data_IF_651103769802
#
_entry.id   IF_651103769802
#
_cell.length_a   1.000
_cell.length_b   1.000
_cell.length_c   1.000
_cell.angle_alpha   90.00
_cell.angle_beta   90.00
_cell.angle_gamma   90.00
#
_symmetry.space_group_name_H-M   'P 1'
#
loop_
_entity.id
_entity.type
_entity.pdbx_description
1 polymer ?
#
# COMPACT_ATOMS: atom_id res chain seq x y z
N UNK A 1 19.03 -5.47 7.32
CA UNK A 1 18.11 -6.08 6.06
C UNK A 1 17.68 -4.87 4.95
N UNK A 2 18.78 -4.74 3.70
CA UNK A 2 18.83 -4.43 2.59
C UNK A 2 17.84 -4.23 1.79
N UNK A 3 17.74 -3.00 1.42
CA UNK A 3 16.50 -3.17 0.04
C UNK A 3 16.15 -4.46 -1.01
N UNK A 4 16.92 -5.20 -0.91
CA UNK A 4 16.97 -6.60 -1.80
C UNK A 4 16.66 -7.48 -1.09
N UNK A 5 15.66 -7.55 0.26
CA UNK A 5 14.94 -8.69 0.77
C UNK A 5 13.59 -8.50 0.25
N UNK A 6 12.72 -7.20 -0.04
CA UNK A 6 11.65 -7.07 -0.59
C UNK A 6 11.26 -7.21 -2.07
N UNK A 7 12.08 -7.39 -2.70
CA UNK A 7 12.25 -7.28 -4.11
C UNK A 7 11.99 -8.74 -4.88
N UNK A 8 10.47 -8.65 -5.66
CA UNK A 8 10.19 -9.87 -5.73
C UNK A 8 9.97 -9.60 -6.91
N UNK A 9 10.04 -10.61 -8.60
CA UNK A 9 9.50 -10.35 -9.52
C UNK A 9 8.43 -11.83 -10.04
N UNK A 10 7.09 -11.48 -10.83
CA UNK A 10 6.92 -12.80 -11.05
C UNK A 10 5.71 -12.40 -12.68
N UNK A 11 5.63 -13.42 -12.95
CA UNK A 11 4.47 -12.75 -14.42
C UNK A 11 3.20 -13.43 -13.88
N UNK A 12 2.37 -12.46 -14.56
CA UNK A 12 0.96 -12.87 -14.57
C UNK A 12 0.21 -13.97 -15.69
N UNK A 13 -0.99 -14.25 -15.32
CA UNK A 13 -1.35 -15.55 -16.58
C UNK A 13 -1.05 -15.15 -17.91
N UNK A 14 -1.74 -13.75 -18.38
CA UNK A 14 -1.41 -13.09 -19.68
C UNK A 14 -0.17 -12.88 -19.89
N UNK A 15 0.66 -12.97 -19.46
CA UNK A 15 2.17 -12.74 -19.36
C UNK A 15 3.01 -11.43 -18.83
N UNK A 16 2.21 -10.41 -18.41
CA UNK A 16 2.36 -9.38 -17.82
C UNK A 16 3.72 -9.79 -16.77
N UNK A 17 4.58 -8.99 -16.55
CA UNK A 17 6.24 -9.10 -15.61
C UNK A 17 5.58 -7.90 -14.81
N UNK A 18 5.67 -8.54 -13.50
CA UNK A 18 5.59 -7.26 -12.27
C UNK A 18 6.85 -7.24 -11.80
N UNK A 19 7.22 -6.41 -10.64
CA UNK A 19 8.07 -6.53 -10.03
C UNK A 19 7.76 -5.42 -8.54
N UNK A 20 8.51 -5.85 -7.29
CA UNK A 20 8.03 -5.05 -6.35
C UNK A 20 9.51 -4.88 -5.86
N UNK A 21 9.22 -3.68 -5.16
CA UNK A 21 10.45 -3.31 -4.74
C UNK A 21 10.66 -2.10 -3.95
N UNK A 22 11.43 -2.03 -2.79
CA UNK A 22 11.19 -0.51 -1.76
C UNK A 22 11.08 0.62 -3.07
N UNK A 23 10.32 1.59 -2.75
CA UNK A 23 10.19 3.33 -3.09
C UNK A 23 11.40 3.97 -3.18
N UNK A 24 11.39 4.42 -4.53
CA UNK A 24 12.67 5.69 -3.80
C UNK A 24 12.89 6.38 -4.88
N UNK A 25 13.20 8.20 -4.45
CA UNK A 25 13.46 9.08 -5.44
C UNK A 25 13.42 9.07 -6.65
N UNK A 26 13.52 7.92 -7.52
CA UNK A 26 13.84 7.28 -8.49
C UNK A 26 12.30 7.64 -9.17
N UNK A 27 11.19 6.78 -8.63
CA UNK A 27 10.31 6.20 -8.66
C UNK A 27 9.34 7.18 -8.61
N UNK A 28 9.82 8.71 -8.67
CA UNK A 28 8.73 10.20 -8.40
C UNK A 28 7.84 10.26 -9.82
N UNK A 29 8.19 9.94 -10.42
CA UNK A 29 7.37 10.23 -12.11
C UNK A 29 5.97 9.07 -12.16
N UNK A 30 6.77 8.24 -11.80
CA UNK A 30 6.11 6.70 -11.72
C UNK A 30 4.88 6.83 -10.44
N UNK A 31 5.13 7.46 -9.31
CA UNK A 31 4.25 7.55 -8.08
C UNK A 31 3.10 8.69 -8.91
N UNK A 32 3.61 9.88 -9.33
CA UNK A 32 2.61 10.94 -9.96
C UNK A 32 1.52 10.40 -11.10
N UNK A 33 2.67 9.62 -11.88
CA UNK A 33 1.74 9.31 -13.27
C UNK A 33 0.08 8.16 -12.32
N UNK A 34 0.84 7.63 -11.67
CA UNK A 34 -0.44 6.43 -10.92
C UNK A 34 -1.05 7.18 -10.03
N UNK A 35 -1.07 8.43 -9.33
CA UNK A 35 -2.27 8.84 -8.72
C UNK A 35 -3.24 9.66 -9.34
N UNK A 36 -2.50 10.10 -10.67
CA UNK A 36 -3.13 10.85 -11.68
C UNK A 36 -4.15 10.11 -12.80
N UNK A 37 -3.76 8.62 -12.35
CA UNK A 37 -4.50 7.51 -13.19
C UNK A 37 -5.31 6.69 -12.33
N UNK A 38 -5.35 7.28 -11.26
CA UNK A 38 -6.66 6.74 -10.57
C UNK A 38 -8.08 7.30 -10.50
N UNK A 39 -9.63 6.37 -10.60
CA UNK A 39 -10.50 6.94 -10.84
C UNK A 39 -10.91 7.78 -9.61
N UNK A 40 -12.18 9.05 -9.52
CA UNK A 40 -12.15 9.45 -8.37
C UNK A 40 -12.52 8.62 -7.87
N UNK A 41 -13.73 7.65 -7.95
CA UNK A 41 -13.46 6.10 -6.82
C UNK A 41 -12.19 6.04 -5.89
N UNK A 42 -11.14 5.38 -6.31
CA UNK A 42 -9.93 5.09 -6.03
C UNK A 42 -9.31 5.98 -5.62
N UNK A 43 -9.35 7.28 -5.81
CA UNK A 43 -8.33 8.25 -5.29
C UNK A 43 -9.52 8.94 -4.33
N UNK A 44 -10.86 9.20 -4.03
CA UNK A 44 -11.73 9.16 -2.27
C UNK A 44 -11.15 8.09 -1.73
N UNK A 45 -10.85 6.62 -1.97
CA UNK A 45 -10.71 5.70 -1.46
C UNK A 45 -9.36 5.55 -0.43
N UNK A 46 -8.27 6.15 -1.11
CA UNK A 46 -6.92 5.66 -1.15
C UNK A 46 -7.07 7.26 0.26
N UNK A 47 -6.83 8.78 -0.40
CA UNK A 47 -6.68 9.41 0.07
C UNK A 47 -7.94 10.34 0.88
N UNK A 48 -9.22 9.61 1.53
CA UNK A 48 -9.75 10.44 1.72
C UNK A 48 -10.83 11.74 1.30
N UNK A 49 -10.79 11.72 -0.23
CA UNK A 49 -10.87 12.96 -0.75
C UNK A 49 -10.43 12.45 -2.19
N UNK A 50 -10.82 13.71 -3.45
CA UNK A 50 -10.34 13.46 -4.15
C UNK A 50 -9.33 14.21 -5.06
N UNK A 51 -8.07 13.53 -4.84
CA UNK A 51 -6.90 14.46 -5.28
C UNK A 51 -6.32 13.59 -6.77
N UNK A 52 -6.23 14.52 -7.79
CA UNK A 52 -5.52 14.21 -8.71
C UNK A 52 -3.95 14.26 -9.13
N UNK A 53 -3.88 15.17 -8.49
CA UNK A 53 -2.12 15.47 -8.68
C UNK A 53 -1.69 14.99 -7.61
N UNK A 54 -0.17 15.27 -6.90
CA UNK A 54 0.60 15.46 -5.55
C UNK A 54 1.39 16.44 -5.84
N UNK A 55 1.31 17.51 -5.29
CA UNK A 55 2.53 18.48 -4.86
C UNK A 55 3.79 17.89 -4.74
N UNK A 56 4.72 18.49 -5.59
CA UNK A 56 6.22 18.64 -4.99
C UNK A 56 6.63 17.80 -3.68
N UNK A 57 5.82 18.28 -2.78
CA UNK A 57 6.23 18.58 -1.33
C UNK A 57 5.97 16.83 -1.03
N UNK A 58 4.68 16.44 -1.39
CA UNK A 58 3.84 15.01 -0.99
C UNK A 58 4.51 13.98 -1.99
N UNK A 59 5.10 14.62 -3.14
CA UNK A 59 5.49 13.51 -3.74
C UNK A 59 6.82 12.98 -3.27
N UNK A 60 7.57 14.04 -2.55
CA UNK A 60 8.99 13.82 -2.42
C UNK A 60 8.85 12.98 -0.95
N UNK A 61 7.88 13.42 -0.01
CA UNK A 61 7.33 12.39 1.13
C UNK A 61 7.01 11.44 0.96
N UNK A 62 6.43 10.91 -0.22
CA UNK A 62 6.03 9.49 -0.33
C UNK A 62 7.03 8.93 -1.01
N UNK A 63 7.96 9.67 -1.72
CA UNK A 63 9.10 8.85 -2.36
C UNK A 63 10.24 8.11 -1.55
N UNK A 64 10.54 9.44 -0.56
CA UNK A 64 11.75 9.38 0.11
C UNK A 64 11.19 9.05 1.39
N UNK A 65 10.42 7.96 2.29
CA UNK A 65 10.10 7.82 3.29
C UNK A 65 10.95 7.79 4.09
N UNK A 66 11.00 8.13 5.38
CA UNK A 66 12.17 8.07 6.53
C UNK A 66 11.96 6.88 6.87
N UNK A 67 13.41 6.05 6.93
CA UNK A 67 13.56 4.56 6.55
C UNK A 67 13.14 3.77 7.99
N UNK A 68 13.32 4.51 8.72
CA UNK A 68 13.39 4.28 10.76
C UNK A 68 11.68 3.59 10.64
N UNK A 69 10.62 4.60 10.31
CA UNK A 69 9.81 4.30 11.20
C UNK A 69 8.39 4.01 9.55
N UNK A 70 9.05 4.02 8.68
CA UNK A 70 8.06 4.06 7.19
C UNK A 70 8.94 3.27 6.46
N UNK A 71 7.73 2.85 5.60
CA UNK A 71 8.26 1.52 4.53
C UNK A 71 7.43 1.60 3.59
N UNK A 72 7.48 1.63 2.28
CA UNK A 72 6.80 2.07 0.99
C UNK A 72 7.32 0.82 -0.27
N UNK A 73 6.27 -0.01 -0.12
CA UNK A 73 6.24 -1.05 -1.56
C UNK A 73 6.13 -0.33 -2.67
N UNK A 74 6.42 -0.73 -3.62
CA UNK A 74 6.00 -0.62 -5.29
C UNK A 74 6.02 -1.84 -5.86
N UNK A 75 4.81 -1.92 -6.69
CA UNK A 75 4.72 -2.92 -8.08
C UNK A 75 4.79 -1.97 -8.99
N UNK A 76 5.75 -2.99 -10.25
CA UNK A 76 6.00 -2.00 -11.39
C UNK A 76 5.45 -2.97 -12.56
N UNK A 77 4.74 -2.64 -13.17
CA UNK A 77 4.49 -3.36 -14.46
C UNK A 77 5.43 -2.26 -15.64
N UNK A 78 6.31 -3.56 -16.24
CA UNK A 78 7.12 -3.13 -17.56
C UNK A 78 6.24 -3.26 -19.15
N UNK A 79 5.99 -2.48 -19.30
CA UNK A 79 5.25 -2.49 -20.57
C UNK A 79 5.90 -1.99 -22.05
N UNK A 80 5.74 -2.22 -22.99
CA UNK A 80 5.93 -1.66 -24.34
C UNK A 80 6.16 -0.08 -24.28
N UNK A 81 5.87 0.49 -23.62
CA UNK A 81 5.77 1.93 -23.51
C UNK A 81 6.90 2.44 -21.86
N UNK A 82 7.30 1.26 -21.36
CA UNK A 82 7.68 1.91 -20.34
C UNK A 82 7.21 1.20 -19.23
N UNK A 83 8.13 1.60 -17.66
CA UNK A 83 7.45 1.19 -16.44
C UNK A 83 5.96 1.70 -15.57
N UNK A 84 5.36 1.00 -15.25
CA UNK A 84 4.28 2.26 -14.47
C UNK A 84 4.25 1.22 -13.53
N UNK A 85 4.07 2.16 -12.18
CA UNK A 85 3.37 2.03 -10.77
C UNK A 85 2.29 1.34 -10.84
N UNK A 86 1.77 0.17 -10.52
CA UNK A 86 0.42 -0.10 -10.53
C UNK A 86 0.09 -0.71 -9.27
N UNK A 87 0.85 -0.42 -8.45
CA UNK A 87 0.42 -0.85 -6.60
C UNK A 87 1.43 -0.12 -5.45
N UNK A 88 0.97 0.29 -4.70
CA UNK A 88 1.76 0.78 -3.31
C UNK A 88 1.10 0.06 -2.36
N UNK A 89 1.74 -0.32 -1.54
CA UNK A 89 1.70 -0.15 -0.14
C UNK A 89 2.64 0.04 0.95
N UNK A 90 2.35 1.01 2.16
CA UNK A 90 2.94 1.52 3.19
C UNK A 90 2.73 1.16 4.28
N UNK A 91 3.85 1.04 5.30
CA UNK A 91 3.16 1.96 6.58
C UNK A 91 4.09 2.57 7.61
N UNK A 92 3.56 3.25 8.13
CA UNK A 92 4.29 3.96 9.39
C UNK A 92 4.51 3.69 10.50
N UNK A 93 5.53 3.53 11.38
CA UNK A 93 5.14 2.59 12.96
C UNK A 93 5.18 4.26 13.70
N UNK A 94 4.11 3.69 14.88
CA UNK A 94 3.72 4.71 15.96
C UNK A 94 5.03 4.86 16.68
N UNK A 95 4.85 6.43 17.24
CA UNK A 95 6.57 6.76 18.34
C UNK A 95 6.32 5.60 19.31
N UNK A 96 4.89 4.48 19.61
CA UNK A 96 5.57 3.87 20.44
C UNK A 96 6.23 2.44 20.47
N UNK A 97 6.55 2.22 18.81
CA UNK A 97 7.41 1.57 18.34
C UNK A 97 6.39 0.04 18.24
N UNK A 98 5.19 0.42 19.09
CA UNK A 98 4.64 -1.15 18.78
C UNK A 98 3.50 -1.57 18.06
N UNK A 99 3.14 -0.45 17.35
CA UNK A 99 1.93 -0.65 16.33
C UNK A 99 2.18 0.39 15.12
N UNK A 100 1.68 0.20 13.94
CA UNK A 100 1.70 0.66 13.05
C UNK A 100 1.20 0.72 12.20
N UNK A 101 0.43 2.01 10.86
CA UNK A 101 -0.97 1.96 10.24
C UNK A 101 -0.48 1.80 8.93
N UNK A 102 -1.09 1.11 8.26
CA UNK A 102 -0.67 0.88 6.66
C UNK A 102 -1.67 1.36 5.65
N UNK A 103 -1.04 1.00 4.46
CA UNK A 103 -2.06 1.97 3.27
C UNK A 103 -1.33 1.10 2.22
N UNK A 104 -2.74 0.42 1.46
CA UNK A 104 -2.69 -0.09 0.26
C UNK A 104 -3.61 0.72 -0.83
N UNK A 105 -2.84 0.39 -2.31
CA UNK A 105 -3.69 0.58 -3.42
C UNK A 105 -3.35 0.36 -4.24
N UNK A 106 -4.76 -0.72 -5.16
CA UNK A 106 -4.27 -1.42 -6.39
C UNK A 106 -4.65 -0.70 -7.92
N UNK A 107 -4.36 0.32 -8.68
CA UNK A 107 -4.85 0.90 -10.12
C UNK A 107 -5.87 0.07 -10.19
N UNK A 108 -6.75 0.53 -10.85
CA UNK A 108 -8.14 0.00 -11.04
C UNK A 108 -7.93 -1.19 -11.84
N UNK A 109 -7.35 -0.88 -12.91
CA UNK A 109 -7.38 -1.77 -14.43
C UNK A 109 -6.41 -3.57 -13.58
N UNK A 110 -5.87 -3.04 -12.29
CA UNK A 110 -4.99 -4.39 -11.79
C UNK A 110 -5.08 -4.96 -10.90
N UNK A 111 -6.23 -3.90 -10.39
CA UNK A 111 -7.32 -5.01 -9.34
C UNK A 111 -7.77 -6.89 -9.78
N UNK A 112 -8.03 -7.07 -8.38
CA UNK A 112 -8.23 -8.42 -8.21
C UNK A 112 -7.36 -10.00 -9.15
N UNK A 113 -5.84 -9.12 -9.06
CA UNK A 113 -5.15 -10.42 -10.09
C UNK A 113 -4.31 -10.37 -8.65
N UNK A 114 -4.21 -10.36 -7.14
CA UNK A 114 -3.10 -10.84 -6.31
C UNK A 114 -2.31 -10.07 -5.28
N UNK A 115 -2.39 -8.90 -6.41
CA UNK A 115 -1.07 -7.84 -6.41
C UNK A 115 -1.10 -6.87 -5.40
N UNK A 116 -3.05 -6.69 -4.37
CA UNK A 116 -2.27 -6.41 -2.83
C UNK A 116 -2.13 -7.30 -2.40
N UNK A 117 -2.24 -8.88 -2.57
CA UNK A 117 -1.97 -9.54 -1.43
C UNK A 117 -0.32 -9.59 -1.38
N UNK A 118 0.09 -9.69 -2.59
CA UNK A 118 1.69 -10.27 -2.36
C UNK A 118 2.26 -8.74 -1.73
N UNK A 119 1.63 -7.49 -2.29
CA UNK A 119 2.31 -6.18 -1.02
C UNK A 119 2.09 -6.36 0.07
N UNK A 120 1.01 -6.64 0.61
CA UNK A 120 0.63 -7.16 2.38
C UNK A 120 1.07 -8.13 2.91
N UNK A 121 1.37 -8.93 2.10
CA UNK A 121 2.35 -10.26 2.39
C UNK A 121 3.96 -9.75 2.76
N UNK A 122 4.38 -9.22 1.60
CA UNK A 122 5.67 -7.95 1.81
C UNK A 122 5.99 -7.27 2.99
N UNK A 123 4.85 -6.38 3.37
CA UNK A 123 5.11 -5.43 4.30
C UNK A 123 4.88 -6.24 5.55
N UNK A 124 4.49 -7.24 5.89
CA UNK A 124 4.28 -8.13 6.94
C UNK A 124 5.59 -8.85 7.47
N UNK A 125 6.29 -9.55 5.96
CA UNK A 125 7.27 -10.17 6.22
C UNK A 125 8.62 -9.23 6.82
N UNK A 126 8.21 -7.82 6.32
CA UNK A 126 9.31 -7.00 6.47
C UNK A 126 8.98 -6.61 8.09
N UNK A 127 7.55 -6.55 8.28
CA UNK A 127 7.26 -5.56 9.75
C UNK A 127 7.72 -7.30 11.12
N UNK A 128 7.80 -8.45 10.21
CA UNK A 128 8.15 -9.03 11.50
C UNK A 128 9.78 -9.38 12.17
N UNK A 129 10.62 -8.72 11.39
CA UNK A 129 12.24 -8.68 12.22
C UNK A 129 12.05 -7.34 12.83
N UNK A 130 10.87 -6.70 13.21
CA UNK A 130 10.50 -5.20 13.94
C UNK A 130 10.25 -5.67 15.60
N UNK A 131 9.72 -4.78 15.85
CA UNK A 131 9.27 -5.17 17.45
C UNK A 131 7.56 -4.54 17.15
N UNK A 132 7.19 -4.26 15.72
CA UNK A 132 6.07 -3.85 15.95
C UNK A 132 4.78 -5.39 15.96
N UNK A 133 3.99 -5.09 17.03
CA UNK A 133 2.92 -6.09 17.44
C UNK A 133 1.35 -6.10 16.90
N UNK A 134 1.44 -4.97 16.13
CA UNK A 134 0.29 -4.71 15.84
C UNK A 134 0.18 -4.19 14.57
N UNK A 135 -0.37 -4.69 13.48
CA UNK A 135 -0.56 -3.65 11.91
C UNK A 135 -2.21 -2.80 12.09
N UNK A 136 -2.85 -1.58 11.90
CA UNK A 136 -4.29 -1.06 11.29
C UNK A 136 -4.22 -0.46 10.73
N UNK A 137 -5.12 -0.29 9.99
CA UNK A 137 -5.48 1.19 9.01
C UNK A 137 -6.68 1.50 9.02
N UNK A 138 -7.11 2.08 8.01
CA UNK A 138 -8.35 2.64 8.24
C UNK A 138 -8.99 2.38 6.90
N UNK A 139 -10.77 1.21 6.54
CA UNK A 139 -11.03 1.54 5.43
C UNK A 139 -12.71 2.21 5.45
N UNK A 140 -13.07 2.72 4.35
CA UNK A 140 -14.06 3.33 4.21
C UNK A 140 -15.09 2.43 4.19
N UNK A 141 -16.39 2.37 4.79
CA UNK A 141 -17.23 0.75 4.87
C UNK A 141 -18.04 0.36 3.90
N UNK A 142 -18.30 1.55 2.88
CA UNK A 142 -18.99 1.11 1.79
C UNK A 142 -17.72 0.52 0.65
N UNK A 143 -16.15 0.44 1.00
CA UNK A 143 -15.31 -0.23 0.25
C UNK A 143 -15.74 -2.05 0.70
N UNK A 144 -16.62 -2.50 -0.31
CA UNK A 144 -17.07 -3.99 0.25
C UNK A 144 -15.44 -4.79 -0.45
N UNK A 145 -15.03 -4.20 -1.57
CA UNK A 145 -13.55 -5.22 -1.85
C UNK A 145 -12.42 -4.91 -0.98
N UNK A 146 -12.39 -4.03 -0.36
CA UNK A 146 -11.19 -3.59 0.35
C UNK A 146 -11.29 -4.40 1.73
N UNK A 147 -13.00 -4.30 2.21
CA UNK A 147 -13.55 -5.20 3.27
C UNK A 147 -13.10 -6.55 3.52
N UNK A 148 -13.79 -7.06 2.42
CA UNK A 148 -13.45 -8.36 1.80
C UNK A 148 -11.93 -9.11 1.98
N UNK A 149 -11.31 -8.44 1.01
CA UNK A 149 -9.81 -8.66 0.98
C UNK A 149 -8.98 -8.44 2.45
N UNK A 150 -9.09 -7.84 3.03
CA UNK A 150 -8.53 -6.98 4.86
C UNK A 150 -9.17 -8.33 5.45
N UNK A 151 -9.98 -8.83 5.43
CA UNK A 151 -10.71 -10.01 6.28
C UNK A 151 -10.36 -11.18 5.92
N UNK A 152 -9.92 -12.11 4.91
CA UNK A 152 -9.43 -12.67 4.10
C UNK A 152 -7.75 -12.31 4.30
N UNK A 153 -6.87 -11.15 5.17
CA UNK A 153 -5.51 -11.03 5.17
C UNK A 153 -5.96 -11.19 6.96
N UNK A 154 -6.89 -11.43 7.11
CA UNK A 154 -6.53 -12.02 9.03
C UNK A 154 -6.77 -10.76 9.94
N UNK A 155 -7.37 -9.72 9.16
CA UNK A 155 -8.04 -8.90 10.08
C UNK A 155 -9.15 -8.22 10.58
N UNK A 156 -9.63 -7.44 11.61
CA UNK A 156 -10.50 -7.80 12.57
C UNK A 156 -11.25 -5.93 12.32
N UNK A 157 -12.36 -5.92 12.26
CA UNK A 157 -13.06 -4.87 11.81
C UNK A 157 -13.37 -3.93 13.61
N UNK A 158 -13.33 -2.83 13.39
CA UNK A 158 -13.81 -2.40 14.22
C UNK A 158 -14.61 -0.84 14.08
N UNK A 159 -15.68 -0.35 14.57
CA UNK A 159 -16.29 0.84 14.27
C UNK A 159 -15.98 1.92 14.98
N UNK A 160 -15.50 3.06 14.41
CA UNK A 160 -15.13 4.54 14.90
C UNK A 160 -16.18 4.83 15.31
N UNK A 161 -16.63 5.10 16.66
CA UNK A 161 -17.38 6.11 17.61
C UNK A 161 -17.94 7.00 16.93
N UNK A 162 -17.18 7.92 16.55
CA UNK A 162 -17.15 9.77 15.83
C UNK A 162 -16.61 9.70 14.35
N UNK A 163 -16.54 8.61 13.50
CA UNK A 163 -16.68 8.15 12.66
C UNK A 163 -17.34 7.14 11.75
N UNK A 164 -19.19 6.97 11.48
CA UNK A 164 -19.50 5.47 10.97
C UNK A 164 -19.17 5.28 9.42
N UNK A 165 -18.52 6.47 8.62
CA UNK A 165 -18.39 5.94 7.23
C UNK A 165 -17.29 5.09 7.52
N UNK A 166 -16.13 5.27 8.48
CA UNK A 166 -14.99 4.34 8.49
C UNK A 166 -14.81 3.47 9.40
N UNK A 167 -14.00 2.58 8.86
CA UNK A 167 -13.81 1.09 9.81
C UNK A 167 -12.02 1.39 10.47
N UNK A 168 -12.00 0.62 11.87
CA UNK A 168 -10.53 0.88 12.09
C UNK A 168 -10.18 -1.48 11.47
N UNK A 169 -9.19 -1.31 10.95
CA UNK A 169 -8.70 -2.98 10.46
C UNK A 169 -7.89 -2.94 11.63
N UNK A 170 -7.72 -4.22 12.11
CA UNK A 170 -6.31 -4.45 12.93
C UNK A 170 -5.76 -6.09 12.70
N UNK A 171 -4.83 -6.49 12.80
CA UNK A 171 -4.23 -7.71 12.91
C UNK A 171 -3.01 -7.61 14.01
N UNK A 172 -3.23 -8.60 14.71
CA UNK A 172 -1.86 -8.84 15.88
C UNK A 172 -0.86 -9.42 14.89
N UNK A 173 0.81 -9.26 14.84
CA UNK A 173 1.67 -10.09 14.71
C UNK A 173 1.98 -10.97 15.34
N UNK A 174 2.43 -12.34 15.19
CA UNK A 174 2.78 -13.02 16.23
C UNK A 174 3.79 -12.65 16.51
N UNK A 175 4.48 -13.23 17.56
CA UNK A 175 5.69 -13.63 18.33
C UNK A 175 6.41 -14.53 17.87
#
# INVERSE_FOLDING_TARGET
>A
MGEEDCKETWTLDDGSKLRLHHITPADAAKEQASVRGLSTQSSYLRFHGTIKELSKKDLKKLTDPDSRNTVALIVVHTGETGEEEIGVARYVIDPDGMNCEFAVVVADAWQKRGIGERLMNALIRHLQVSEVKQISGYVIKRNSAMRKFIKQMGFAETNIPDDPSMLLVTRHLMD
#
